data_IF_648264546868
#
_entry.id   IF_648264546868
#
_cell.length_a   1.000
_cell.length_b   1.000
_cell.length_c   1.000
_cell.angle_alpha   90.00
_cell.angle_beta   90.00
_cell.angle_gamma   90.00
#
_symmetry.space_group_name_H-M   'P 1'
#
loop_
_entity.id
_entity.type
_entity.pdbx_description
1 polymer ?
#
# COMPACT_ATOMS: atom_id res chain seq x y z
N UNK A 1 -28.31 -20.36 2.71
CA UNK A 1 -26.82 -20.61 3.40
C UNK A 1 -26.66 -19.80 4.49
N UNK A 2 -26.47 -20.43 5.48
CA UNK A 2 -25.64 -19.43 6.50
C UNK A 2 -24.53 -18.47 6.50
N UNK A 3 -24.85 -17.46 7.48
CA UNK A 3 -23.60 -16.12 6.63
C UNK A 3 -22.61 -16.61 7.77
N UNK A 4 -21.55 -16.33 6.48
CA UNK A 4 -19.65 -16.72 7.37
C UNK A 4 -19.43 -15.65 8.13
N UNK A 5 -18.97 -15.58 9.03
CA UNK A 5 -18.72 -14.95 10.06
C UNK A 5 -16.97 -14.30 9.77
N UNK A 6 -16.92 -13.32 10.43
CA UNK A 6 -15.81 -12.19 10.20
C UNK A 6 -14.55 -13.25 10.79
N UNK A 7 -14.81 -13.73 11.41
CA UNK A 7 -13.41 -14.74 11.58
C UNK A 7 -13.09 -15.63 10.87
N UNK A 8 -14.35 -16.38 10.56
CA UNK A 8 -14.55 -17.52 9.85
C UNK A 8 -13.95 -17.05 7.98
N UNK A 9 -14.48 -15.60 7.71
CA UNK A 9 -13.89 -14.95 6.48
C UNK A 9 -12.18 -14.53 6.82
N UNK A 10 -11.80 -14.40 7.41
CA UNK A 10 -10.50 -13.87 7.62
C UNK A 10 -9.40 -14.92 7.74
N UNK A 11 -9.92 -16.10 8.43
CA UNK A 11 -9.05 -16.98 8.50
C UNK A 11 -8.49 -18.16 7.20
N UNK A 12 -10.13 -17.75 6.01
CA UNK A 12 -9.73 -18.42 5.02
C UNK A 12 -9.27 -17.71 4.51
N UNK A 13 -9.60 -16.11 4.28
CA UNK A 13 -7.93 -15.36 3.75
C UNK A 13 -6.60 -14.89 3.88
N UNK A 14 -6.41 -15.33 5.44
CA UNK A 14 -5.04 -15.48 5.73
C UNK A 14 -4.52 -16.85 5.11
N UNK A 15 -5.54 -18.19 4.96
CA UNK A 15 -4.90 -19.23 4.46
C UNK A 15 -4.52 -18.88 2.54
N UNK A 16 -5.49 -18.28 2.10
CA UNK A 16 -5.54 -18.17 0.76
C UNK A 16 -4.12 -17.57 0.25
N UNK A 17 -3.92 -16.08 1.03
CA UNK A 17 -3.10 -15.31 1.21
C UNK A 17 -1.21 -16.35 1.50
N UNK A 18 -1.47 -16.93 2.43
CA UNK A 18 -0.13 -18.48 2.51
C UNK A 18 -0.33 -19.05 1.45
N UNK A 19 -1.09 -19.81 0.46
CA UNK A 19 -0.93 -20.96 -0.32
C UNK A 19 -0.59 -19.85 -1.69
N UNK A 20 -0.15 -18.88 -1.53
CA UNK A 20 -0.17 -17.91 -2.73
C UNK A 20 0.79 -17.02 -2.82
N UNK A 21 1.68 -16.87 -1.30
CA UNK A 21 2.51 -15.59 -1.38
C UNK A 21 3.57 -15.83 -2.08
N UNK A 22 4.67 -16.62 -2.67
CA UNK A 22 5.08 -16.60 -3.84
C UNK A 22 4.88 -16.56 -5.25
N UNK A 23 3.44 -16.79 -5.49
CA UNK A 23 3.27 -16.79 -6.84
C UNK A 23 3.60 -15.45 -7.40
N UNK A 24 3.37 -14.54 -7.25
CA UNK A 24 3.38 -13.39 -7.44
C UNK A 24 5.00 -12.24 -7.13
N UNK A 25 5.20 -11.75 -7.93
CA UNK A 25 6.63 -10.79 -8.23
C UNK A 25 6.14 -9.54 -7.70
N UNK A 26 5.55 -9.49 -6.29
CA UNK A 26 5.33 -8.37 -5.52
C UNK A 26 6.61 -7.04 -5.54
N UNK A 27 7.54 -7.04 -6.35
CA UNK A 27 8.36 -6.03 -6.61
C UNK A 27 7.97 -5.72 -7.70
N UNK A 28 7.56 -6.36 -8.52
CA UNK A 28 7.40 -5.98 -10.02
C UNK A 28 5.86 -5.32 -10.06
N UNK A 29 4.90 -5.52 -9.16
CA UNK A 29 3.84 -5.18 -8.80
C UNK A 29 4.11 -3.70 -8.09
N UNK A 30 4.89 -3.52 -6.88
CA UNK A 30 4.94 -2.22 -6.33
C UNK A 30 5.96 -1.12 -7.32
N UNK A 31 6.83 -1.68 -8.25
CA UNK A 31 7.53 -0.72 -9.13
C UNK A 31 6.17 -0.30 -10.09
N UNK A 32 5.18 -1.01 -10.76
CA UNK A 32 4.07 -0.14 -11.29
C UNK A 32 3.06 0.57 -11.09
N UNK A 33 2.76 0.14 -9.45
CA UNK A 33 2.20 1.16 -8.44
C UNK A 33 3.43 2.16 -8.13
N UNK A 34 4.14 1.98 -8.03
CA UNK A 34 5.55 3.32 -8.19
C UNK A 34 5.12 4.73 -9.25
N UNK A 35 5.04 4.13 -10.07
CA UNK A 35 4.69 5.17 -11.25
C UNK A 35 3.48 5.90 -11.28
N UNK A 36 2.68 5.40 -10.43
CA UNK A 36 1.08 5.81 -10.44
C UNK A 36 1.45 7.59 -9.21
N UNK A 37 1.90 6.61 -8.16
CA UNK A 37 2.67 7.76 -6.92
C UNK A 37 3.54 9.00 -7.54
N UNK A 38 4.55 8.53 -8.39
CA UNK A 38 5.11 10.02 -8.93
C UNK A 38 4.55 10.64 -9.83
N UNK A 39 3.92 9.82 -10.75
CA UNK A 39 2.80 10.94 -11.56
C UNK A 39 1.95 11.92 -11.26
N UNK A 40 1.26 11.53 -9.85
CA UNK A 40 0.25 11.98 -9.18
C UNK A 40 0.74 13.03 -7.76
N UNK A 41 2.58 12.39 -7.74
CA UNK A 41 3.16 12.89 -6.22
C UNK A 41 2.61 13.87 -5.88
N UNK A 42 1.82 15.06 -6.43
CA UNK A 42 1.35 16.53 -5.70
C UNK A 42 -0.10 16.46 -5.12
N UNK A 43 -1.07 15.64 -5.60
CA UNK A 43 -1.90 15.61 -5.94
C UNK A 43 -2.05 14.54 -4.03
N UNK A 44 -1.48 13.79 -4.28
CA UNK A 44 -1.19 12.33 -3.38
C UNK A 44 -0.45 13.06 -1.83
N UNK A 45 0.47 14.15 -2.01
CA UNK A 45 0.86 14.63 -0.80
C UNK A 45 -0.08 15.47 -0.40
N UNK A 46 -0.92 16.20 -1.64
CA UNK A 46 -1.89 16.88 -0.79
C UNK A 46 -2.95 16.36 -0.08
N UNK A 47 -3.63 15.25 -0.69
CA UNK A 47 -4.14 14.34 0.07
C UNK A 47 -4.17 14.19 1.63
N UNK A 48 -2.90 13.68 1.90
CA UNK A 48 -2.40 13.00 3.03
C UNK A 48 -2.25 14.14 4.10
N UNK A 49 -2.06 15.45 3.43
CA UNK A 49 -2.01 16.27 4.13
C UNK A 49 -3.42 17.05 4.66
N UNK A 50 -4.36 17.20 3.97
CA UNK A 50 -5.50 16.97 4.47
C UNK A 50 -6.32 16.51 5.26
N UNK A 51 -6.72 15.19 5.34
CA UNK A 51 -6.68 13.94 6.00
C UNK A 51 -6.08 13.94 7.17
N UNK A 52 -6.87 14.16 8.82
CA UNK A 52 -6.41 13.99 9.77
C UNK A 52 -5.59 13.22 10.76
N UNK A 53 -6.34 11.39 9.90
CA UNK A 53 -5.63 10.53 10.41
C UNK A 53 -4.71 10.72 9.87
N UNK A 54 -4.10 11.00 8.21
CA UNK A 54 -2.84 10.58 7.71
C UNK A 54 -1.62 11.65 8.31
N UNK A 55 -2.40 12.77 8.92
CA UNK A 55 -1.27 13.35 9.36
C UNK A 55 -0.94 13.17 10.44
N UNK A 56 -1.31 12.34 11.65
CA UNK A 56 -1.44 11.42 12.78
C UNK A 56 -0.43 10.71 13.18
N UNK A 57 -0.70 9.79 11.59
CA UNK A 57 0.29 8.85 10.99
C UNK A 57 1.55 8.94 10.60
N UNK A 58 1.54 10.65 10.06
CA UNK A 58 2.76 11.39 9.47
C UNK A 58 3.18 10.17 7.85
N UNK A 59 1.98 9.77 7.35
CA UNK A 59 1.97 9.68 6.39
C UNK A 59 2.74 10.05 4.64
N UNK A 60 2.39 11.57 5.00
CA UNK A 60 3.19 12.48 3.96
C UNK A 60 4.57 12.47 4.24
N UNK A 61 5.03 12.72 5.53
CA UNK A 61 6.48 12.21 5.44
C UNK A 61 7.44 11.04 5.11
N UNK A 62 6.42 10.16 5.39
CA UNK A 62 6.68 8.60 4.87
C UNK A 62 6.96 8.63 3.37
N UNK A 63 6.05 8.82 2.48
CA UNK A 63 5.69 9.00 1.45
C UNK A 63 7.14 9.80 0.75
N UNK A 64 6.95 11.38 1.05
CA UNK A 64 8.33 11.26 0.91
C UNK A 64 9.63 11.31 0.73
N UNK A 65 10.05 10.52 1.64
CA UNK A 65 11.07 9.81 2.09
C UNK A 65 10.82 8.41 1.28
N UNK A 66 10.26 7.50 0.91
CA UNK A 66 10.19 6.93 0.13
C UNK A 66 10.47 7.16 -1.42
N UNK A 67 9.85 8.37 -1.96
CA UNK A 67 10.00 9.14 -2.85
C UNK A 67 12.08 9.47 -3.18
N UNK A 68 12.45 9.96 -1.96
CA UNK A 68 13.45 10.71 -1.73
C UNK A 68 14.70 9.19 -2.12
N UNK A 69 14.15 8.07 -1.48
CA UNK A 69 14.69 6.71 -1.50
C UNK A 69 15.10 6.13 -3.07
N UNK A 70 14.20 6.32 -3.37
CA UNK A 70 13.88 5.29 -5.18
C UNK A 70 14.78 6.52 -5.56
N UNK A 71 14.04 7.63 -5.74
CA UNK A 71 15.67 8.54 -6.56
C UNK A 71 16.98 8.97 -6.31
N UNK A 72 17.05 8.35 -4.83
CA UNK A 72 18.66 8.15 -4.56
C UNK A 72 19.53 6.88 -5.51
N UNK A 73 18.64 5.74 -5.44
CA UNK A 73 18.92 4.68 -6.35
C UNK A 73 18.91 4.32 -7.55
N UNK A 74 18.38 5.60 -8.32
CA UNK A 74 18.38 5.78 -9.82
C UNK A 74 19.60 6.36 -10.39
#
# INVERSE_FOLDING_TARGET
MASISDQDMDAYLVEQSRLHANDFSVLSALSELYFYVTKYRQEILTALDRDASCRKHKLRQKLEQIVSLVSSNS
#
